data_IF_313830163888
#
_entry.id   IF_313830163888
#
_cell.length_a   1.000
_cell.length_b   1.000
_cell.length_c   1.000
_cell.angle_alpha   90.00
_cell.angle_beta   90.00
_cell.angle_gamma   90.00
#
_symmetry.space_group_name_H-M   'P 1'
#
loop_
_entity.id
_entity.type
_entity.pdbx_description
1 polymer ?
#
# COMPACT_ATOMS: atom_id res chain seq x y z
N UNK A 1 12.18 -18.77 13.41
CA UNK A 1 11.14 -19.42 12.48
C UNK A 1 11.92 -19.77 11.19
N UNK A 2 11.27 -21.38 10.57
CA UNK A 2 11.65 -21.48 9.41
C UNK A 2 11.56 -21.25 8.43
N UNK A 3 12.00 -20.55 7.38
CA UNK A 3 11.75 -20.25 6.17
C UNK A 3 10.15 -20.47 5.55
N UNK A 4 10.46 -21.83 5.62
CA UNK A 4 9.44 -22.56 4.75
C UNK A 4 7.64 -22.29 5.61
N UNK A 5 8.08 -21.91 6.97
CA UNK A 5 7.03 -21.69 7.70
C UNK A 5 6.35 -20.10 7.10
N UNK A 6 7.31 -19.28 7.64
CA UNK A 6 6.68 -17.91 6.42
C UNK A 6 6.48 -17.90 5.28
N UNK A 7 7.00 -18.72 4.31
CA UNK A 7 6.02 -18.67 3.26
C UNK A 7 5.03 -18.94 2.84
N UNK A 8 4.43 -20.25 4.07
CA UNK A 8 3.53 -21.12 4.20
C UNK A 8 2.27 -19.76 4.37
N UNK A 9 2.91 -19.27 5.98
CA UNK A 9 1.64 -18.31 6.04
C UNK A 9 1.34 -17.35 5.26
N UNK A 10 2.90 -16.92 4.36
CA UNK A 10 2.38 -15.45 3.33
C UNK A 10 1.58 -15.80 2.27
N UNK A 11 1.44 -17.18 1.75
CA UNK A 11 1.10 -17.95 0.79
C UNK A 11 -0.66 -18.24 0.90
N UNK A 12 -1.10 -18.54 2.43
CA UNK A 12 -1.89 -18.67 2.78
C UNK A 12 -2.74 -17.36 3.20
N UNK A 13 -2.25 -16.42 3.22
CA UNK A 13 -2.20 -14.76 3.81
C UNK A 13 -3.48 -14.43 2.27
N UNK A 14 -2.61 -14.97 1.25
CA UNK A 14 -2.88 -14.13 -0.02
C UNK A 14 -4.13 -14.62 -0.73
N UNK A 15 -4.08 -16.37 -0.51
CA UNK A 15 -5.11 -17.27 -0.42
C UNK A 15 -6.74 -16.37 0.41
N UNK A 16 -6.38 -16.41 2.03
CA UNK A 16 -7.74 -16.35 2.86
C UNK A 16 -8.18 -14.42 2.76
N UNK A 17 -6.87 -13.83 2.44
CA UNK A 17 -7.39 -12.58 2.33
C UNK A 17 -7.84 -12.24 4.02
N UNK A 18 -8.01 -12.70 4.91
CA UNK A 18 -8.85 -12.43 6.62
C UNK A 18 -7.52 -12.38 7.49
N UNK A 19 -7.49 -10.98 7.88
CA UNK A 19 -6.61 -10.60 8.84
C UNK A 19 -6.56 -11.95 10.07
N UNK A 20 -7.70 -11.78 10.42
CA UNK A 20 -7.64 -12.76 11.80
C UNK A 20 -7.50 -14.03 11.73
N UNK A 21 -7.53 -14.84 10.63
CA UNK A 21 -7.35 -16.12 10.27
C UNK A 21 -5.74 -16.29 10.81
N UNK A 22 -5.34 -14.97 9.49
CA UNK A 22 -3.85 -15.40 9.42
C UNK A 22 -2.79 -14.41 10.79
N UNK A 23 -3.29 -13.47 11.50
CA UNK A 23 -2.71 -13.03 12.78
C UNK A 23 -2.62 -14.72 13.68
N UNK A 24 -3.74 -14.89 13.81
CA UNK A 24 -3.84 -16.57 14.80
C UNK A 24 -2.93 -17.52 14.73
N UNK A 25 -2.34 -17.73 12.95
CA UNK A 25 -1.76 -18.67 12.26
C UNK A 25 -0.12 -18.39 12.68
N UNK A 26 -0.48 -16.65 12.29
CA UNK A 26 1.43 -16.07 12.74
C UNK A 26 1.91 -16.15 14.38
N UNK A 27 0.76 -15.93 14.94
CA UNK A 27 0.66 -16.12 16.54
C UNK A 27 1.15 -17.77 16.96
N UNK A 28 0.05 -18.55 16.51
CA UNK A 28 0.53 -20.09 16.53
C UNK A 28 2.21 -20.14 16.03
N UNK A 29 2.63 -19.64 15.09
CA UNK A 29 4.21 -19.84 14.63
C UNK A 29 4.70 -18.72 15.27
N UNK A 30 4.42 -18.36 16.77
CA UNK A 30 5.24 -17.50 17.70
C UNK A 30 5.96 -16.05 17.26
N UNK A 31 4.81 -15.64 16.26
CA UNK A 31 5.67 -14.82 15.74
C UNK A 31 5.56 -13.73 16.46
N UNK A 32 6.80 -12.39 16.70
CA UNK A 32 6.68 -11.37 17.40
C UNK A 32 4.92 -10.60 17.28
N UNK A 33 4.52 -10.13 18.69
CA UNK A 33 3.25 -10.22 18.99
C UNK A 33 3.15 -8.44 18.08
N UNK A 34 3.72 -7.96 18.08
CA UNK A 34 3.65 -6.32 16.89
C UNK A 34 3.73 -6.94 15.69
N UNK A 35 4.47 -7.86 14.95
CA UNK A 35 3.31 -8.13 13.71
C UNK A 35 2.16 -8.70 13.88
N UNK A 36 1.95 -9.54 14.75
CA UNK A 36 0.68 -10.21 14.91
C UNK A 36 -0.40 -9.23 14.84
N UNK A 37 -0.12 -8.00 15.91
CA UNK A 37 -1.23 -7.06 15.89
C UNK A 37 -0.65 -6.16 14.75
N UNK A 38 -0.38 -6.16 14.01
CA UNK A 38 -0.43 -5.22 13.04
C UNK A 38 -1.02 -5.83 11.22
N UNK A 39 -1.03 -7.40 11.70
CA UNK A 39 -1.84 -8.02 10.83
C UNK A 39 -3.14 -7.77 11.03
N UNK A 40 -3.31 -7.94 12.31
CA UNK A 40 -4.76 -8.00 13.00
C UNK A 40 -5.79 -6.71 13.30
N UNK A 41 -5.21 -5.60 12.95
CA UNK A 41 -5.51 -4.21 13.57
C UNK A 41 -5.94 -4.00 12.25
N UNK A 42 -6.90 -2.70 12.30
CA UNK A 42 -7.93 -2.24 11.22
C UNK A 42 -6.70 -1.66 10.65
N UNK A 43 -7.47 -1.36 8.85
CA UNK A 43 -6.78 -0.42 8.13
C UNK A 43 -7.51 0.86 8.26
N UNK A 44 -6.25 1.70 8.24
CA UNK A 44 -7.08 3.11 8.51
C UNK A 44 -7.27 3.54 7.26
N UNK A 45 -8.52 4.42 7.52
CA UNK A 45 -8.84 5.25 6.44
C UNK A 45 -9.46 7.04 6.81
N UNK A 46 -8.92 7.67 5.62
CA UNK A 46 -9.68 9.17 5.77
C UNK A 46 -10.86 9.15 6.24
N UNK A 47 -12.00 9.69 7.46
CA UNK A 47 -13.22 9.77 7.79
C UNK A 47 -14.00 10.64 6.33
N UNK A 48 -14.22 9.77 5.43
CA UNK A 48 -15.14 10.26 3.95
C UNK A 48 -16.01 9.33 3.49
N UNK A 49 -17.06 10.45 3.58
CA UNK A 49 -17.96 9.10 2.20
C UNK A 49 -17.38 8.53 0.59
N UNK A 50 -16.15 9.09 0.96
CA UNK A 50 -15.37 9.06 -0.53
C UNK A 50 -15.00 7.26 -0.22
N UNK A 51 -14.77 6.98 1.55
CA UNK A 51 -14.68 5.57 1.42
C UNK A 51 -14.93 4.42 0.81
N UNK A 52 -16.42 4.60 1.30
CA UNK A 52 -16.77 3.30 0.35
C UNK A 52 -16.52 3.27 -0.78
N UNK A 53 -16.60 4.39 -1.59
CA UNK A 53 -15.71 4.24 -3.52
C UNK A 53 -14.34 3.29 -3.10
N UNK A 54 -13.73 3.21 -2.39
CA UNK A 54 -12.77 2.33 -2.73
C UNK A 54 -13.32 1.04 -3.24
N UNK A 55 -11.70 0.52 -4.65
CA UNK A 55 -12.12 -0.48 -5.56
C UNK A 55 -12.48 -2.03 -4.14
N UNK A 56 -13.10 -2.58 -4.42
CA UNK A 56 -13.58 -3.65 -3.48
C UNK A 56 -12.37 -4.73 -3.85
N UNK A 57 -11.88 -4.79 -4.53
CA UNK A 57 -10.84 -5.98 -3.93
C UNK A 57 -9.19 -5.04 -3.17
N UNK A 58 -9.56 -3.54 -3.29
CA UNK A 58 -8.15 -3.29 -2.41
C UNK A 58 -8.41 -3.40 -0.69
N UNK A 59 -9.36 -3.80 -0.29
CA UNK A 59 -8.88 -4.10 1.08
C UNK A 59 -8.62 -5.35 1.36
N UNK A 60 -9.32 -6.66 0.59
CA UNK A 60 -8.08 -7.42 0.70
C UNK A 60 -6.93 -8.09 0.35
N UNK A 61 -6.73 -6.75 -0.61
CA UNK A 61 -5.60 -6.89 -1.00
C UNK A 61 -4.59 -6.11 -0.30
N UNK A 62 -4.91 -5.28 0.37
CA UNK A 62 -4.16 -4.87 1.84
C UNK A 62 -3.54 -5.79 2.54
N UNK A 63 -4.34 -6.92 3.18
CA UNK A 63 -4.19 -7.91 4.14
C UNK A 63 -2.83 -8.81 3.38
N UNK A 64 -3.11 -9.09 2.26
CA UNK A 64 -1.79 -9.86 1.53
C UNK A 64 -0.57 -9.14 1.36
N UNK A 65 -0.87 -7.95 1.24
CA UNK A 65 0.53 -7.26 1.02
C UNK A 65 0.97 -6.78 2.61
N UNK A 66 0.16 -6.87 3.79
CA UNK A 66 0.63 -6.60 4.89
C UNK A 66 1.36 -8.52 5.31
N UNK A 67 1.04 -9.18 4.74
CA UNK A 67 1.86 -10.24 5.36
C UNK A 67 2.80 -10.03 4.34
N UNK A 68 3.15 -10.17 3.48
CA UNK A 68 4.19 -9.98 2.60
C UNK A 68 5.18 -9.17 3.30
N UNK A 69 5.03 -7.66 3.35
CA UNK A 69 5.95 -7.10 4.07
C UNK A 69 6.09 -7.47 5.64
N UNK A 70 5.25 -8.43 6.40
CA UNK A 70 5.40 -8.76 7.51
C UNK A 70 6.98 -9.72 7.39
N UNK A 71 6.44 -10.47 6.47
CA UNK A 71 7.95 -12.20 5.98
C UNK A 71 9.36 -11.05 5.82
N UNK A 72 9.18 -10.05 4.84
CA UNK A 72 9.98 -9.17 5.06
C UNK A 72 10.76 -8.37 6.10
N UNK A 73 9.98 -7.69 6.68
CA UNK A 73 10.59 -7.65 8.53
C UNK A 73 11.27 -8.67 9.18
N UNK A 74 10.48 -9.72 8.83
CA UNK A 74 11.08 -10.94 9.93
C UNK A 74 12.45 -11.29 9.64
N UNK A 75 12.73 -11.41 8.04
CA UNK A 75 13.89 -11.63 7.64
C UNK A 75 14.95 -10.52 7.76
N UNK A 76 14.67 -9.38 7.80
CA UNK A 76 15.18 -8.24 7.68
C UNK A 76 15.54 -7.95 9.43
N UNK A 77 14.81 -8.19 10.29
CA UNK A 77 15.28 -8.38 11.84
C UNK A 77 14.28 -6.48 12.38
N UNK A 78 13.49 -6.05 11.28
CA UNK A 78 13.06 -4.88 11.91
C UNK A 78 11.25 -4.91 11.83
N UNK A 79 10.96 -4.06 12.39
CA UNK A 79 9.23 -3.89 13.18
C UNK A 79 8.68 -2.64 12.46
N UNK A 80 8.00 -2.45 11.73
CA UNK A 80 6.85 -1.42 11.58
C UNK A 80 7.41 0.31 10.87
N UNK A 81 8.10 -0.19 10.34
CA UNK A 81 8.93 1.16 9.96
C UNK A 81 8.66 1.96 8.51
N UNK A 82 7.67 1.15 7.67
CA UNK A 82 6.78 1.80 6.51
C UNK A 82 4.95 1.15 6.61
N UNK A 83 4.50 1.89 5.84
CA UNK A 83 3.31 1.51 5.78
C UNK A 83 3.05 0.68 4.23
N UNK A 84 2.40 -0.46 4.19
CA UNK A 84 2.21 -0.70 2.26
C UNK A 84 1.58 0.51 1.76
N UNK A 85 1.78 0.66 0.57
CA UNK A 85 1.75 1.85 -0.21
C UNK A 85 -0.07 1.36 -0.99
N UNK A 86 -0.82 0.29 -0.81
CA UNK A 86 -1.96 0.07 -0.46
C UNK A 86 -2.76 0.93 0.49
N UNK A 87 -2.24 0.71 1.92
CA UNK A 87 -2.92 1.51 2.92
C UNK A 87 -2.76 3.68 3.17
N UNK A 88 -1.53 3.85 2.33
CA UNK A 88 -1.70 5.24 1.79
C UNK A 88 -2.62 5.42 0.54
N UNK A 89 -2.43 4.92 -0.21
CA UNK A 89 -4.03 4.75 -1.18
C UNK A 89 -5.11 4.77 -0.21
N UNK A 90 -5.58 4.16 0.21
CA UNK A 90 -6.72 3.68 0.78
C UNK A 90 -6.94 4.76 1.94
N UNK A 91 -6.03 5.24 2.27
CA UNK A 91 -6.31 6.71 3.25
C UNK A 91 -6.54 8.27 2.46
N UNK A 92 -5.37 7.88 1.73
CA UNK A 92 -4.93 8.96 0.43
C UNK A 92 -6.31 9.69 -0.05
N UNK A 93 -6.89 8.83 -0.90
CA UNK A 93 -7.94 8.77 -2.00
C UNK A 93 -8.96 9.47 -1.63
N UNK A 94 -10.13 9.06 -0.21
CA UNK A 94 -10.70 9.65 0.11
C UNK A 94 -10.45 11.13 0.43
N UNK A 95 -9.14 11.20 1.39
CA UNK A 95 -8.73 12.82 1.39
C UNK A 95 -8.61 13.67 0.70
N UNK A 96 -8.13 13.34 -0.68
CA UNK A 96 -8.11 14.25 -2.15
C UNK A 96 -9.26 14.37 -2.38
N UNK A 97 -9.80 13.53 -2.67
CA UNK A 97 -11.44 13.88 -2.76
C UNK A 97 -12.61 14.61 -1.87
N UNK A 98 -12.27 14.91 -0.55
CA UNK A 98 -12.87 15.80 0.04
C UNK A 98 -12.38 17.17 -0.10
N UNK A 99 -10.50 17.48 -0.27
CA UNK A 99 -9.88 18.91 -0.58
C UNK A 99 -9.20 18.05 -1.17
N UNK A 100 -8.07 19.04 -1.85
CA UNK A 100 -6.80 18.72 -3.02
C UNK A 100 -5.99 18.79 -1.81
N UNK A 101 -5.19 17.41 -2.30
CA UNK A 101 -3.53 17.43 -1.42
C UNK A 101 -2.34 18.57 -1.89
N UNK A 102 -1.75 18.75 -0.74
CA UNK A 102 -0.80 19.66 -1.17
C UNK A 102 0.32 18.66 -2.30
N UNK A 103 0.95 19.37 -3.07
CA UNK A 103 1.72 18.96 -4.02
C UNK A 103 2.78 17.87 -3.67
N UNK A 104 3.41 17.86 -2.17
CA UNK A 104 4.39 16.92 -1.52
C UNK A 104 3.30 15.74 -1.64
N UNK A 105 2.57 15.32 -1.30
CA UNK A 105 1.61 14.45 -0.41
C UNK A 105 0.89 13.84 -2.38
N UNK A 106 0.88 14.50 -3.35
CA UNK A 106 0.25 14.08 -4.25
C UNK A 106 1.24 13.46 -5.24
N UNK A 107 2.80 13.48 -4.74
CA UNK A 107 3.61 12.64 -4.91
C UNK A 107 3.82 11.22 -4.56
N UNK A 108 3.32 11.67 -3.37
CA UNK A 108 3.61 10.23 -2.33
C UNK A 108 1.82 8.92 -2.77
N UNK A 109 1.14 10.26 -2.84
CA UNK A 109 0.46 9.36 -3.64
C UNK A 109 0.28 8.53 -5.10
N UNK A 110 0.55 9.04 -5.95
CA UNK A 110 0.98 8.39 -7.47
C UNK A 110 2.35 7.96 -7.14
N UNK A 111 3.29 7.76 -6.04
CA UNK A 111 4.30 6.69 -5.88
C UNK A 111 4.27 5.31 -5.55
N UNK A 112 3.21 5.64 -4.81
CA UNK A 112 2.48 4.46 -4.07
C UNK A 112 1.38 4.03 -5.11
N UNK A 113 0.77 4.71 -5.11
CA UNK A 113 -0.21 4.51 -6.64
C UNK A 113 0.23 3.52 -8.10
N UNK A 114 1.63 4.20 -8.27
CA UNK A 114 2.30 3.31 -9.20
C UNK A 114 2.69 1.88 -8.88
N UNK A 115 3.04 2.01 -7.39
CA UNK A 115 3.63 0.56 -6.73
C UNK A 115 2.56 -0.29 -6.68
N UNK A 116 1.65 -0.29 -6.15
CA UNK A 116 0.66 -0.72 -5.68
C UNK A 116 -0.63 -0.95 -6.73
N UNK A 117 -0.58 -1.01 -8.02
CA UNK A 117 -1.97 -0.86 -8.81
C UNK A 117 -0.49 -1.64 -9.94
N UNK A 118 0.47 -1.60 -10.29
CA UNK A 118 1.50 -2.17 -10.78
C UNK A 118 1.59 -3.69 -10.46
N UNK A 119 1.62 -3.87 -9.21
CA UNK A 119 2.06 -5.06 -8.44
C UNK A 119 0.66 -5.90 -8.39
N UNK A 120 -0.59 -5.24 -8.00
CA UNK A 120 -1.65 -5.99 -8.64
C UNK A 120 -2.18 -6.15 -9.73
N UNK A 121 -2.11 -6.03 -10.84
CA UNK A 121 -2.00 -5.82 -12.00
C UNK A 121 -3.25 -4.96 -12.15
N UNK A 122 -3.65 -4.00 -12.17
CA UNK A 122 -4.49 -2.92 -12.25
C UNK A 122 -4.08 -1.66 -12.56
N UNK A 123 -3.08 -1.18 -13.60
CA UNK A 123 -3.23 -0.67 -14.31
C UNK A 123 -3.50 -1.03 -15.59
N UNK A 124 -3.76 0.04 -16.43
CA UNK A 124 -4.17 0.24 -18.01
C UNK A 124 -2.87 -0.55 -19.07
N UNK A 125 -2.84 -1.13 -19.73
CA UNK A 125 -1.30 -1.31 -20.90
C UNK A 125 -0.42 -0.25 -21.09
N UNK A 126 0.31 -0.19 -20.68
CA UNK A 126 1.28 0.73 -21.24
C UNK A 126 1.20 2.29 -20.80
N UNK A 127 -0.01 2.38 -19.65
CA UNK A 127 0.00 3.73 -18.83
C UNK A 127 0.65 3.65 -17.42
N UNK A 128 1.12 4.57 -17.00
CA UNK A 128 1.14 4.64 -15.44
C UNK A 128 0.29 5.38 -15.13
N UNK A 129 -0.12 5.09 -13.70
CA UNK A 129 -0.40 5.58 -12.80
C UNK A 129 -0.70 7.03 -12.55
N UNK A 130 0.07 7.89 -12.74
CA UNK A 130 -0.09 9.37 -12.70
C UNK A 130 -0.49 9.89 -14.41
N UNK A 131 -0.16 9.19 -15.27
CA UNK A 131 -0.90 9.01 -16.90
C UNK A 131 -2.52 9.29 -16.60
N UNK A 132 -2.90 8.23 -15.78
CA UNK A 132 -4.18 7.60 -15.39
C UNK A 132 -4.96 8.78 -15.02
N UNK A 133 -4.17 9.42 -14.28
CA UNK A 133 -5.12 10.27 -13.00
C UNK A 133 -5.06 11.49 -13.60
N UNK A 134 -4.00 12.23 -13.95
CA UNK A 134 -3.82 13.41 -14.26
C UNK A 134 -4.29 13.99 -16.14
N UNK A 135 -4.37 13.00 -16.59
CA UNK A 135 -4.37 12.89 -17.88
C UNK A 135 -2.60 13.24 -18.80
N UNK A 136 -2.71 12.91 -20.05
CA UNK A 136 -1.47 12.98 -20.46
C UNK A 136 -0.91 14.43 -20.90
N UNK A 137 -1.44 15.49 -20.86
CA UNK A 137 -1.14 16.88 -20.67
C UNK A 137 -0.87 17.35 -19.53
N UNK A 138 -0.67 16.96 -18.60
CA UNK A 138 -0.41 17.34 -17.40
C UNK A 138 0.59 17.28 -16.45
N UNK A 139 1.41 16.04 -17.21
CA UNK A 139 2.71 15.26 -16.61
C UNK A 139 3.97 16.80 -16.85
N UNK A 140 3.81 17.36 -17.78
CA UNK A 140 4.62 18.31 -18.36
C UNK A 140 4.57 19.45 -17.25
N UNK A 141 3.75 19.40 -16.67
CA UNK A 141 3.94 20.75 -15.03
C UNK A 141 4.13 20.50 -13.98
N UNK A 142 4.29 18.85 -13.74
CA UNK A 142 4.47 18.52 -12.49
C UNK A 142 7.01 18.31 -12.69
N UNK A 143 6.69 17.82 -14.27
CA UNK A 143 8.36 17.75 -14.24
C UNK A 143 8.88 19.09 -13.93
N UNK A 144 8.44 20.22 -14.57
CA UNK A 144 8.75 21.41 -14.98
C UNK A 144 9.12 21.96 -13.01
N UNK A 145 8.02 21.74 -12.09
CA UNK A 145 7.63 21.95 -10.59
C UNK A 145 9.06 21.60 -9.96
N UNK A 146 9.37 19.70 -10.42
CA UNK A 146 10.62 19.43 -9.46
C UNK A 146 11.80 19.83 -9.54
N UNK A 147 12.36 20.44 -10.70
CA UNK A 147 13.52 20.96 -11.20
C UNK A 147 13.53 22.35 -10.87
N UNK A 148 12.27 23.20 -10.60
CA UNK A 148 12.02 24.38 -10.21
C UNK A 148 12.56 24.12 -8.53
N UNK A 149 11.94 23.45 -8.05
CA UNK A 149 11.94 23.29 -6.24
C UNK A 149 13.23 22.65 -5.57
N UNK A 150 13.27 21.15 -6.44
CA UNK A 150 14.32 20.38 -5.88
C UNK A 150 15.66 20.18 -6.84
N UNK A 151 16.46 20.74 -6.86
CA UNK A 151 17.99 21.19 -7.55
C UNK A 151 18.88 19.60 -7.57
N UNK A 152 17.76 18.29 -7.99
CA UNK A 152 18.01 17.25 -8.34
C UNK A 152 18.21 17.10 -9.65
N UNK A 153 19.30 16.37 -10.27
CA UNK A 153 19.51 16.51 -11.41
C UNK A 153 19.02 14.53 -12.15
N UNK A 154 17.90 14.53 -12.76
CA UNK A 154 17.89 13.36 -13.37
C UNK A 154 19.08 12.87 -13.93
#
# INVERSE_FOLDING_TARGET
MDERTLQLITAFAQLVANPQITSLLMEMAELDRRWVRYMAGPVILHRSPWAETLPAWMLPAIYADRAELIAQEVRDGTVGELAISLEVMAYMYPATMDAPLAYEWVQVYLCCGQEALTKHDKLPDGKTFAQVVLGEDQLLVLTDYIQSQFLIPL
#
